data_IF_833734396081
#
_entry.id   IF_833734396081
#
_cell.length_a   1.000
_cell.length_b   1.000
_cell.length_c   1.000
_cell.angle_alpha   90.00
_cell.angle_beta   90.00
_cell.angle_gamma   90.00
#
_symmetry.space_group_name_H-M   'P 1'
#
loop_
_entity.id
_entity.type
_entity.pdbx_description
1 polymer ?
#
# COMPACT_ATOMS: atom_id res chain seq x y z
N UNK A 1 0.34 -55.16 -42.10
CA UNK A 1 -0.08 -53.71 -41.93
C UNK A 1 -0.39 -54.04 -40.17
N UNK A 2 0.52 -53.47 -39.92
CA UNK A 2 0.12 -53.79 -38.20
C UNK A 2 0.96 -51.97 -37.90
N UNK A 3 -0.81 -51.32 -37.59
CA UNK A 3 -1.02 -49.94 -36.61
C UNK A 3 -0.10 -49.90 -35.63
N UNK A 4 0.85 -49.48 -35.34
CA UNK A 4 1.36 -49.17 -33.64
C UNK A 4 0.53 -47.77 -33.26
N UNK A 5 -0.39 -47.47 -32.32
CA UNK A 5 -1.22 -46.62 -31.83
C UNK A 5 0.30 -45.50 -31.06
N UNK A 6 0.14 -44.44 -31.45
CA UNK A 6 1.20 -43.18 -31.51
C UNK A 6 0.33 -42.91 -29.72
N UNK A 7 1.15 -43.52 -28.59
CA UNK A 7 0.84 -42.51 -27.46
C UNK A 7 1.14 -41.32 -27.07
N UNK A 8 0.27 -41.04 -27.31
CA UNK A 8 1.13 -39.64 -27.05
C UNK A 8 1.38 -38.95 -25.46
N UNK A 9 2.26 -38.26 -25.00
CA UNK A 9 2.88 -38.00 -23.79
C UNK A 9 1.75 -37.68 -22.66
N UNK A 10 1.65 -37.92 -21.37
CA UNK A 10 1.12 -37.69 -20.28
C UNK A 10 1.95 -36.46 -19.19
N UNK A 11 2.85 -36.33 -20.21
CA UNK A 11 4.08 -35.20 -19.22
C UNK A 11 3.48 -34.01 -20.16
N UNK A 12 2.61 -33.37 -20.82
CA UNK A 12 2.20 -32.15 -21.90
C UNK A 12 1.01 -31.40 -20.75
N UNK A 13 0.22 -32.15 -20.23
CA UNK A 13 -0.97 -32.43 -19.23
C UNK A 13 -0.19 -31.76 -17.93
N UNK A 14 0.68 -32.43 -17.49
CA UNK A 14 1.40 -32.35 -16.30
C UNK A 14 2.47 -31.23 -16.14
N UNK A 15 2.93 -30.28 -17.28
CA UNK A 15 3.88 -29.92 -17.54
C UNK A 15 2.60 -28.04 -17.63
N UNK A 16 1.99 -28.35 -18.54
CA UNK A 16 0.86 -27.53 -18.37
C UNK A 16 0.12 -27.18 -17.10
N UNK A 17 -0.41 -28.23 -16.09
CA UNK A 17 -0.93 -27.48 -14.70
C UNK A 17 0.34 -27.08 -13.76
N UNK A 18 1.52 -27.30 -13.84
CA UNK A 18 2.72 -27.43 -13.14
C UNK A 18 3.41 -25.65 -13.56
N UNK A 19 3.17 -25.27 -14.79
CA UNK A 19 3.08 -23.89 -15.12
C UNK A 19 2.32 -23.05 -14.77
N UNK A 20 0.34 -23.70 -15.29
CA UNK A 20 -0.68 -23.01 -14.71
C UNK A 20 -0.68 -22.53 -13.04
N UNK A 21 -0.32 -23.73 -12.40
CA UNK A 21 0.43 -22.88 -10.78
C UNK A 21 1.03 -22.84 -10.31
N UNK A 22 2.61 -22.69 -10.89
CA UNK A 22 3.09 -21.96 -10.68
C UNK A 22 3.13 -20.22 -11.40
N UNK A 23 1.98 -19.89 -12.48
CA UNK A 23 1.70 -18.63 -12.94
C UNK A 23 0.89 -17.97 -11.73
N UNK A 24 0.04 -19.12 -11.22
CA UNK A 24 -1.11 -18.81 -10.10
C UNK A 24 -0.51 -18.43 -8.78
N UNK A 25 0.69 -18.90 -8.78
CA UNK A 25 1.02 -18.32 -7.47
C UNK A 25 2.21 -17.22 -7.27
N UNK A 26 2.92 -16.89 -8.48
CA UNK A 26 3.29 -15.50 -8.98
C UNK A 26 2.75 -14.44 -8.89
N UNK A 27 1.08 -14.59 -9.75
CA UNK A 27 0.11 -13.56 -9.87
C UNK A 27 -0.45 -13.35 -8.58
N UNK A 28 -0.57 -14.15 -7.41
CA UNK A 28 -0.83 -13.92 -5.88
C UNK A 28 0.32 -13.17 -5.64
N UNK A 29 1.33 -14.00 -5.50
CA UNK A 29 2.67 -13.07 -4.92
C UNK A 29 2.60 -11.61 -5.29
N UNK A 30 2.51 -11.45 -6.34
CA UNK A 30 2.52 -10.32 -6.79
C UNK A 30 1.56 -9.10 -6.25
N UNK A 31 0.21 -9.57 -6.44
CA UNK A 31 -1.05 -8.53 -5.98
C UNK A 31 -0.59 -8.78 -4.45
N UNK A 32 -0.46 -9.46 -3.88
CA UNK A 32 -0.19 -9.41 -2.23
C UNK A 32 0.92 -8.15 -2.20
N UNK A 33 1.90 -8.35 -2.81
CA UNK A 33 3.21 -7.57 -2.65
C UNK A 33 2.47 -5.54 -2.73
N UNK A 34 1.80 -5.35 -3.93
CA UNK A 34 1.40 -4.13 -4.38
C UNK A 34 0.22 -4.25 -3.22
N UNK A 35 -0.85 -4.78 -3.04
CA UNK A 35 -1.96 -4.70 -2.04
C UNK A 35 -0.94 -4.34 -0.34
N UNK A 36 0.02 -5.01 -0.27
CA UNK A 36 0.47 -4.60 0.94
C UNK A 36 1.25 -3.34 0.97
N UNK A 37 2.22 -2.62 -0.19
CA UNK A 37 2.19 -1.04 -0.54
C UNK A 37 2.01 -0.15 -0.31
N UNK A 38 0.57 -0.54 -1.40
CA UNK A 38 -1.09 0.29 -1.19
C UNK A 38 -1.60 0.37 0.23
N UNK A 39 -1.59 -0.63 1.13
CA UNK A 39 -1.85 -0.01 2.55
C UNK A 39 -0.84 0.53 3.24
N UNK A 40 -0.93 1.39 2.89
CA UNK A 40 0.18 3.05 3.27
C UNK A 40 0.34 3.46 4.62
N UNK A 41 1.38 4.13 4.85
CA UNK A 41 1.17 5.57 5.92
C UNK A 41 0.19 6.11 5.94
N UNK A 42 -0.46 6.84 5.14
CA UNK A 42 -1.56 7.52 4.94
C UNK A 42 -2.70 6.53 5.46
N UNK A 43 -3.33 5.29 5.38
CA UNK A 43 -4.31 4.86 6.33
C UNK A 43 -4.45 5.02 7.63
N UNK A 44 -3.21 5.61 8.25
CA UNK A 44 -2.93 5.88 10.14
C UNK A 44 -3.38 7.43 9.71
N UNK A 45 -3.26 8.04 9.03
CA UNK A 45 -3.30 9.89 9.60
C UNK A 45 -5.26 9.79 8.87
N UNK A 46 -5.54 8.27 7.94
CA UNK A 46 -6.88 9.05 7.49
C UNK A 46 -8.00 9.16 8.38
N UNK A 47 -8.22 8.28 9.26
CA UNK A 47 -9.37 8.36 10.10
C UNK A 47 -9.46 9.62 10.66
N UNK A 48 -8.21 10.28 11.25
CA UNK A 48 -8.00 11.42 12.27
C UNK A 48 -8.68 12.59 10.96
N UNK A 49 -8.07 12.50 9.43
CA UNK A 49 -8.17 13.58 8.63
C UNK A 49 -9.95 13.18 8.41
N UNK A 50 -10.33 12.21 8.47
CA UNK A 50 -11.70 11.81 8.08
C UNK A 50 -12.42 12.63 8.69
N UNK A 51 -12.05 12.29 10.38
CA UNK A 51 -13.05 13.06 11.31
C UNK A 51 -13.59 14.55 11.33
N UNK A 52 -12.29 15.16 10.66
CA UNK A 52 -12.84 17.10 10.68
C UNK A 52 -12.95 17.33 9.35
N UNK A 53 -13.65 16.11 8.22
CA UNK A 53 -14.14 16.38 6.88
C UNK A 53 -15.48 16.01 7.20
N UNK A 54 -16.24 15.19 7.94
CA UNK A 54 -17.82 14.71 7.79
C UNK A 54 -18.14 13.70 6.99
N UNK A 55 -18.88 12.70 7.89
CA UNK A 55 -19.13 11.48 7.12
C UNK A 55 -19.02 11.60 5.68
N UNK A 56 -20.18 12.53 4.59
CA UNK A 56 -20.58 12.63 3.55
C UNK A 56 -19.65 13.30 3.04
N UNK A 57 -18.72 14.18 2.82
CA UNK A 57 -18.08 14.95 2.25
C UNK A 57 -16.69 13.84 2.00
N UNK A 58 -16.59 13.14 2.98
CA UNK A 58 -15.35 11.81 3.25
C UNK A 58 -15.93 10.87 2.28
N UNK A 59 -16.75 10.50 2.50
CA UNK A 59 -17.12 9.49 1.33
C UNK A 59 -17.51 9.39 0.19
N UNK A 60 -17.41 11.34 -0.46
CA UNK A 60 -17.38 11.92 -1.94
C UNK A 60 -15.46 11.72 -2.39
N UNK A 61 -14.84 12.22 -1.33
CA UNK A 61 -13.35 12.27 -1.54
C UNK A 61 -13.13 10.68 -1.62
N UNK A 62 -12.95 10.01 -0.62
CA UNK A 62 -12.45 8.66 -0.87
C UNK A 62 -12.87 7.68 -2.35
N UNK A 63 -14.65 7.88 -2.83
CA UNK A 63 -14.99 7.57 -4.19
C UNK A 63 -14.39 8.13 -4.92
N UNK A 64 -14.11 9.21 -5.13
CA UNK A 64 -13.74 10.06 -6.03
C UNK A 64 -12.16 10.30 -6.44
N UNK A 65 -10.89 9.90 -5.05
CA UNK A 65 -9.85 9.84 -5.54
C UNK A 65 -9.76 8.59 -5.62
N UNK A 66 -10.35 7.60 -5.33
CA UNK A 66 -10.38 5.82 -5.38
C UNK A 66 -10.60 5.98 -7.38
N UNK A 67 -11.32 6.67 -7.55
CA UNK A 67 -11.80 6.41 -8.92
C UNK A 67 -10.54 6.90 -10.16
N UNK A 68 -10.24 8.43 -9.38
CA UNK A 68 -8.94 8.63 -10.03
C UNK A 68 -7.72 7.94 -10.30
N UNK A 69 -7.43 7.20 -8.71
CA UNK A 69 -6.52 6.36 -8.63
C UNK A 69 -6.56 5.13 -9.75
N UNK A 70 -7.86 4.73 -9.32
CA UNK A 70 -7.75 3.39 -10.35
C UNK A 70 -7.66 3.93 -11.80
N UNK A 71 -8.16 4.55 -12.09
CA UNK A 71 -7.86 5.95 -13.75
C UNK A 71 -6.14 5.49 -14.13
N UNK A 72 -5.90 6.50 -13.27
CA UNK A 72 -4.14 6.46 -13.47
C UNK A 72 -3.59 5.52 -13.27
N UNK A 73 -3.93 4.14 -12.40
CA UNK A 73 -3.37 2.49 -12.52
C UNK A 73 -3.69 2.26 -14.29
N UNK A 74 -4.62 2.32 -14.57
CA UNK A 74 -5.21 2.27 -15.57
C UNK A 74 -4.27 2.24 -17.03
N UNK A 75 -3.96 3.50 -16.76
CA UNK A 75 -3.67 4.44 -17.89
C UNK A 75 -2.05 4.12 -17.59
N UNK A 76 -1.34 3.61 -16.21
CA UNK A 76 0.21 3.47 -16.19
C UNK A 76 0.31 1.94 -16.76
N UNK A 77 -0.82 1.10 -16.29
CA UNK A 77 -0.59 -0.30 -16.95
C UNK A 77 -0.70 -0.36 -18.82
N UNK A 78 -1.87 0.37 -19.10
CA UNK A 78 -1.52 0.41 -20.75
C UNK A 78 -0.31 1.10 -21.37
N UNK A 79 0.45 2.10 -20.88
CA UNK A 79 1.71 2.56 -21.05
C UNK A 79 2.63 1.33 -20.73
N UNK A 80 2.57 0.86 -19.65
CA UNK A 80 3.61 -0.67 -19.10
C UNK A 80 3.65 -1.67 -20.24
N UNK A 81 2.38 -1.86 -21.03
CA UNK A 81 2.23 -3.02 -22.02
C UNK A 81 3.21 -2.43 -23.69
N UNK A 82 3.12 -1.52 -23.76
CA UNK A 82 3.96 -0.45 -25.00
C UNK A 82 5.98 -0.55 -24.83
N UNK A 83 6.19 -0.82 -23.27
CA UNK A 83 7.50 -0.70 -23.02
C UNK A 83 8.07 -2.00 -22.44
N UNK A 84 9.43 -2.36 -22.66
CA UNK A 84 10.36 -3.39 -22.16
C UNK A 84 9.89 -3.29 -20.52
N UNK A 85 9.53 -4.51 -19.93
CA UNK A 85 9.53 -4.75 -18.54
C UNK A 85 10.12 -4.41 -17.15
N UNK A 86 11.51 -4.33 -17.93
CA UNK A 86 12.85 -3.36 -16.79
C UNK A 86 12.74 -2.04 -17.05
N UNK A 87 11.88 -1.50 -17.56
CA UNK A 87 12.16 0.45 -17.70
C UNK A 87 11.18 1.25 -16.68
N UNK A 88 11.84 1.47 -15.42
CA UNK A 88 11.53 2.37 -14.66
C UNK A 88 10.78 3.63 -14.84
N UNK A 89 9.77 3.90 -14.10
CA UNK A 89 9.06 5.04 -14.43
C UNK A 89 9.84 6.29 -14.80
N UNK A 90 11.00 6.92 -14.13
CA UNK A 90 11.85 7.60 -14.58
C UNK A 90 12.46 7.89 -15.73
N UNK A 91 12.77 6.37 -16.16
CA UNK A 91 12.98 6.41 -17.47
C UNK A 91 11.94 6.33 -18.47
N UNK A 92 10.51 6.05 -18.13
CA UNK A 92 9.37 6.29 -19.36
C UNK A 92 9.28 7.80 -19.13
N UNK A 93 9.10 8.44 -17.75
CA UNK A 93 8.92 9.98 -18.42
C UNK A 93 10.03 10.76 -19.07
N UNK A 94 11.27 9.73 -19.41
CA UNK A 94 12.37 10.31 -20.15
C UNK A 94 11.33 10.18 -21.61
N UNK A 95 11.33 9.02 -21.73
CA UNK A 95 10.88 8.53 -23.27
C UNK A 95 9.43 9.69 -23.74
N UNK A 96 8.58 9.73 -22.75
CA UNK A 96 7.41 10.65 -22.97
C UNK A 96 7.55 11.95 -22.79
N UNK A 97 7.82 12.83 -22.02
CA UNK A 97 8.49 14.25 -21.47
C UNK A 97 9.56 14.52 -21.87
N UNK A 98 10.48 13.80 -21.75
CA UNK A 98 11.91 14.20 -22.31
C UNK A 98 12.67 14.30 -21.00
N UNK A 99 14.22 14.84 -21.13
CA UNK A 99 15.13 14.68 -19.76
C UNK A 99 14.59 15.64 -18.64
N UNK A 100 13.64 16.93 -18.87
CA UNK A 100 13.02 17.58 -17.78
C UNK A 100 12.19 16.96 -17.29
N UNK A 101 11.28 16.35 -18.10
CA UNK A 101 10.15 15.10 -17.08
C UNK A 101 10.73 14.41 -16.71
N UNK A 102 12.16 13.51 -16.91
CA UNK A 102 12.79 12.68 -16.07
C UNK A 102 13.63 12.89 -14.47
N UNK A 103 13.75 14.26 -14.56
CA UNK A 103 14.29 14.86 -13.50
C UNK A 103 12.77 15.49 -12.81
N UNK A 104 12.31 15.71 -13.01
CA UNK A 104 10.77 16.17 -12.24
C UNK A 104 10.45 14.87 -11.73
N UNK A 105 10.03 13.92 -12.49
CA UNK A 105 9.59 12.46 -11.72
C UNK A 105 10.52 11.92 -10.84
N UNK A 106 11.58 11.84 -11.53
CA UNK A 106 12.95 11.09 -10.63
C UNK A 106 12.98 11.83 -8.79
N UNK A 107 12.80 13.26 -9.17
CA UNK A 107 12.99 13.96 -7.90
C UNK A 107 11.53 13.73 -7.30
N UNK A 108 10.73 14.09 -8.02
CA UNK A 108 9.31 13.67 -7.19
C UNK A 108 9.54 12.11 -6.55
N UNK A 109 9.73 11.29 -7.41
CA UNK A 109 9.42 9.64 -6.57
C UNK A 109 10.59 10.04 -5.14
N UNK A 110 12.36 10.38 -5.51
CA UNK A 110 12.92 10.49 -4.22
C UNK A 110 12.13 10.83 -2.83
N UNK A 111 11.64 12.29 -3.69
CA UNK A 111 10.93 12.85 -1.87
C UNK A 111 10.10 12.55 -1.31
N UNK A 112 8.64 11.69 -2.38
CA UNK A 112 7.54 11.15 -1.96
C UNK A 112 8.03 9.51 -0.80
N UNK A 113 9.08 8.87 -1.23
CA UNK A 113 9.87 7.79 -0.39
C UNK A 113 10.16 8.09 0.87
N UNK A 114 10.97 9.43 0.77
CA UNK A 114 11.51 9.96 1.85
C UNK A 114 10.47 10.41 2.95
N UNK A 115 9.57 11.31 2.26
CA UNK A 115 8.40 11.50 3.12
C UNK A 115 7.36 10.55 3.72
N UNK A 116 7.61 9.15 2.63
CA UNK A 116 6.44 8.13 3.54
C UNK A 116 7.34 7.35 4.36
N UNK A 117 8.90 7.18 4.18
CA UNK A 117 9.70 6.83 5.09
C UNK A 117 9.58 7.82 7.08
N UNK A 118 9.56 8.63 6.73
CA UNK A 118 9.72 9.78 7.82
C UNK A 118 7.98 9.72 8.25
N UNK A 119 7.11 9.78 7.67
CA UNK A 119 5.82 9.52 8.28
C UNK A 119 5.27 8.20 8.97
N UNK A 120 5.84 7.19 8.24
CA UNK A 120 6.14 5.44 8.91
C UNK A 120 7.03 5.77 10.19
N UNK A 121 8.12 6.47 10.50
CA UNK A 121 8.89 6.54 11.63
C UNK A 121 8.27 7.44 12.78
N UNK A 122 7.91 8.15 12.23
CA UNK A 122 6.93 9.21 13.24
C UNK A 122 5.92 8.44 13.97
N UNK A 123 5.02 7.67 12.81
CA UNK A 123 3.63 7.39 13.63
C UNK A 123 3.84 5.88 14.07
N UNK A 124 4.47 4.68 13.76
CA UNK A 124 5.19 4.02 13.97
C UNK A 124 5.86 4.01 15.49
N UNK A 125 6.73 5.19 15.47
CA UNK A 125 7.18 5.34 16.74
C UNK A 125 6.17 5.97 17.75
N UNK A 126 5.46 7.16 17.88
CA UNK A 126 4.36 6.92 18.31
C UNK A 126 4.02 5.90 19.18
N UNK A 127 3.56 5.41 18.42
CA UNK A 127 2.51 4.23 18.43
C UNK A 127 3.09 3.06 19.22
N UNK A 128 4.73 3.05 19.14
CA UNK A 128 5.31 2.17 20.20
C UNK A 128 5.59 2.79 21.45
N UNK A 129 5.91 3.94 21.23
CA UNK A 129 6.23 4.77 22.64
C UNK A 129 4.77 4.56 23.66
N UNK A 130 3.93 4.94 22.82
CA UNK A 130 2.43 4.98 23.66
C UNK A 130 2.20 3.30 24.18
N UNK A 131 2.79 2.68 23.15
CA UNK A 131 2.03 1.07 23.59
C UNK A 131 2.68 0.71 25.01
N UNK A 132 4.23 1.17 25.50
CA UNK A 132 4.65 0.67 25.86
C UNK A 132 4.79 1.07 27.31
N UNK A 133 4.02 2.53 27.20
CA UNK A 133 3.73 3.39 28.49
C UNK A 133 2.75 3.02 28.82
N UNK A 134 1.75 2.56 28.02
CA UNK A 134 0.61 2.18 28.70
C UNK A 134 0.53 0.41 29.68
N UNK A 135 1.29 -0.27 28.62
CA UNK A 135 1.61 -1.41 29.05
C UNK A 135 2.65 -1.48 30.44
N UNK A 136 3.53 -0.61 30.64
CA UNK A 136 4.64 -1.37 31.06
C UNK A 136 4.89 -0.06 32.23
N UNK A 137 4.35 0.86 32.69
CA UNK A 137 4.30 2.25 33.00
C UNK A 137 5.30 2.71 32.71
N UNK A 138 6.03 2.76 31.74
CA UNK A 138 7.61 3.30 31.21
C UNK A 138 7.20 4.77 30.76
N UNK A 139 7.96 5.88 30.92
CA UNK A 139 7.58 7.37 30.30
C UNK A 139 9.00 7.46 29.21
N UNK A 140 8.55 6.52 27.94
CA UNK A 140 9.22 6.57 26.66
C UNK A 140 8.43 7.98 25.79
N UNK A 141 9.61 8.25 25.43
CA UNK A 141 9.26 9.59 24.91
C UNK A 141 9.16 9.16 22.92
N UNK A 142 8.22 9.71 22.59
CA UNK A 142 8.14 9.45 20.83
C UNK A 142 9.33 9.38 20.35
N UNK A 143 10.88 10.41 20.29
CA UNK A 143 11.93 9.66 19.71
C UNK A 143 12.51 8.70 19.94
N UNK A 144 11.99 8.41 21.31
CA UNK A 144 13.15 6.99 21.44
C UNK A 144 12.17 5.87 20.43
N UNK A 145 11.25 6.15 20.59
CA UNK A 145 9.63 5.10 20.19
C UNK A 145 10.25 5.29 18.42
N UNK A 146 10.72 6.07 18.20
CA UNK A 146 11.18 6.32 16.44
C UNK A 146 12.57 5.77 15.93
N UNK A 147 13.63 5.86 17.06
CA UNK A 147 14.70 4.92 17.09
C UNK A 147 14.53 3.68 17.04
N UNK A 148 13.75 2.63 17.89
CA UNK A 148 13.48 1.34 18.00
C UNK A 148 12.89 1.34 16.65
N UNK A 149 11.98 1.86 16.47
CA UNK A 149 11.25 1.30 14.68
C UNK A 149 12.77 1.16 13.68
N UNK A 150 13.41 2.55 13.95
CA UNK A 150 13.88 2.74 12.69
C UNK A 150 15.10 1.83 13.01
N UNK A 151 15.77 1.10 13.98
CA UNK A 151 16.59 0.07 14.38
C UNK A 151 16.12 -1.31 13.96
N UNK A 152 14.61 -1.90 14.21
CA UNK A 152 14.24 -2.88 13.74
C UNK A 152 13.74 -2.79 12.43
N UNK A 153 13.00 -2.05 11.81
CA UNK A 153 12.51 -2.23 10.46
C UNK A 153 13.91 -1.76 9.16
N UNK A 154 15.17 -1.12 9.98
CA UNK A 154 16.37 -1.03 8.90
C UNK A 154 16.74 -2.29 9.12
N UNK A 155 17.29 -3.09 10.25
CA UNK A 155 17.72 -4.30 10.73
C UNK A 155 16.90 -4.88 9.46
N UNK A 156 15.85 -5.25 9.46
CA UNK A 156 15.07 -6.02 8.96
C UNK A 156 15.28 -6.19 7.08
N UNK A 157 15.28 -4.78 7.09
CA UNK A 157 16.09 -4.70 5.23
C UNK A 157 16.96 -4.73 5.24
N UNK A 158 18.11 -4.43 5.85
CA UNK A 158 19.60 -5.03 5.90
C UNK A 158 19.95 -6.23 5.80
N UNK A 159 18.98 -7.40 6.20
CA UNK A 159 18.94 -8.63 6.54
C UNK A 159 18.77 -9.27 5.25
N UNK A 160 17.91 -8.42 4.34
CA UNK A 160 17.42 -9.04 3.06
C UNK A 160 16.16 -8.75 2.77
N UNK A 161 16.15 -8.67 0.80
CA UNK A 161 14.67 -8.61 0.44
C UNK A 161 14.02 -9.87 0.51
N UNK A 162 14.75 -11.05 0.61
CA UNK A 162 13.60 -12.39 0.84
C UNK A 162 13.16 -12.02 2.10
N UNK A 163 13.30 -11.54 2.97
CA UNK A 163 12.59 -11.36 4.64
C UNK A 163 12.25 -10.36 4.67
N UNK A 164 11.93 -9.24 3.74
CA UNK A 164 11.12 -8.29 3.72
C UNK A 164 9.95 -8.97 2.75
N UNK A 165 9.92 -9.77 1.72
CA UNK A 165 8.97 -10.26 1.15
C UNK A 165 7.91 -10.63 1.73
N UNK A 166 8.70 -11.85 2.81
CA UNK A 166 8.04 -12.40 3.31
C UNK A 166 7.19 -11.85 4.57
N UNK A 167 7.91 -11.00 5.36
CA UNK A 167 7.24 -10.04 6.31
C UNK A 167 6.00 -9.25 5.72
N UNK A 168 6.43 -8.89 5.17
CA UNK A 168 5.31 -8.24 3.95
C UNK A 168 4.09 -9.01 4.08
N UNK A 169 4.05 -9.91 3.24
CA UNK A 169 3.01 -11.31 2.90
C UNK A 169 2.21 -11.55 4.22
N UNK A 170 3.07 -11.89 5.23
CA UNK A 170 2.65 -12.24 6.87
C UNK A 170 1.90 -10.94 7.26
N UNK A 171 2.47 -9.87 7.44
CA UNK A 171 1.69 -8.37 8.33
C UNK A 171 0.56 -8.07 7.32
N UNK A 172 0.18 -8.51 5.66
CA UNK A 172 -0.71 -8.04 5.15
C UNK A 172 -1.98 -9.32 5.20
N UNK A 173 -1.77 -10.63 5.45
CA UNK A 173 -2.53 -11.34 6.07
C UNK A 173 -3.32 -11.53 7.17
N UNK A 174 -2.18 -10.37 8.23
CA UNK A 174 -2.51 -10.06 9.64
C UNK A 174 -3.44 -8.99 9.60
N UNK A 175 -3.07 -7.66 8.53
CA UNK A 175 -3.48 -6.48 8.79
C UNK A 175 -5.25 -6.75 8.05
N UNK A 176 -5.52 -7.68 7.11
CA UNK A 176 -7.01 -7.88 7.17
C UNK A 176 -7.44 -8.55 7.69
N UNK A 177 -7.27 -9.18 8.75
CA UNK A 177 -7.87 -10.21 9.87
C UNK A 177 -8.17 -8.91 11.04
N UNK A 178 -7.06 -7.77 11.29
CA UNK A 178 -7.20 -6.66 12.09
C UNK A 178 -8.36 -5.73 11.93
N UNK A 179 -8.42 -5.54 10.45
CA UNK A 179 -9.49 -5.38 9.63
C UNK A 179 -10.58 -5.89 9.98
N UNK A 180 -11.06 -6.43 9.80
CA UNK A 180 -12.46 -7.29 9.86
C UNK A 180 -12.58 -7.38 11.26
N UNK A 181 -11.99 -7.68 12.31
CA UNK A 181 -12.34 -7.84 14.12
C UNK A 181 -12.60 -6.02 14.21
N UNK A 182 -11.50 -5.37 13.53
CA UNK A 182 -11.74 -4.19 13.94
C UNK A 182 -13.24 -3.59 13.80
N UNK A 183 -13.64 -4.34 12.43
CA UNK A 183 -15.01 -3.33 11.65
C UNK A 183 -16.28 -4.05 12.51
N UNK A 184 -16.43 -5.40 13.13
CA UNK A 184 -17.12 -5.95 13.53
C UNK A 184 -16.91 -5.25 15.06
N UNK A 185 -15.69 -4.82 15.80
CA UNK A 185 -16.31 -4.49 17.40
C UNK A 185 -16.53 -2.55 17.15
N UNK A 186 -16.16 -2.52 15.94
CA UNK A 186 -16.54 -0.80 16.07
C UNK A 186 -18.38 -0.82 15.46
N UNK A 187 -18.49 -1.56 14.52
CA UNK A 187 -20.21 -1.63 14.10
C UNK A 187 -21.14 -1.47 15.03
N UNK A 188 -21.00 -1.73 16.39
CA UNK A 188 -21.96 -1.26 17.59
C UNK A 188 -21.44 -0.08 18.31
N UNK A 189 -20.50 0.44 17.43
CA UNK A 189 -20.35 2.01 18.55
C UNK A 189 -20.95 3.12 17.73
N UNK A 190 -20.98 2.57 16.08
CA UNK A 190 -21.53 3.87 14.96
C UNK A 190 -23.01 4.52 15.44
N UNK A 191 -22.86 5.48 16.15
CA UNK A 191 -23.67 6.74 16.63
C UNK A 191 -24.69 7.92 15.29
N UNK A 192 -25.37 7.40 14.72
CA UNK A 192 -26.23 7.94 13.38
C UNK A 192 -26.00 9.45 13.58
N UNK A 193 -26.36 10.24 14.72
CA UNK A 193 -25.57 11.52 14.97
C UNK A 193 -23.91 12.41 14.34
N UNK A 194 -22.90 11.40 14.45
CA UNK A 194 -22.20 11.36 14.17
C UNK A 194 -22.11 11.22 12.37
N UNK A 195 -23.08 10.78 11.92
CA UNK A 195 -23.16 10.59 10.49
C UNK A 195 -23.62 12.12 9.55
N UNK A 196 -24.09 12.88 10.47
CA UNK A 196 -24.64 13.99 10.05
C UNK A 196 -23.83 15.56 10.42
N UNK A 197 -23.09 15.22 10.82
CA UNK A 197 -21.79 16.28 10.98
C UNK A 197 -21.49 17.09 9.50
N UNK A 198 -21.64 18.20 9.74
CA UNK A 198 -21.20 18.98 8.94
C UNK A 198 -19.51 19.16 8.88
N UNK A 199 -18.52 19.43 8.00
CA UNK A 199 -17.13 19.65 8.28
C UNK A 199 -17.34 20.79 8.85
N UNK A 200 -16.27 20.60 9.74
CA UNK A 200 -16.01 21.56 11.31
C UNK A 200 -15.41 22.71 10.66
N UNK A 201 -14.95 22.80 9.25
CA UNK A 201 -14.51 24.30 8.60
C UNK A 201 -13.97 23.37 7.04
N UNK A 202 -14.10 24.25 6.06
CA UNK A 202 -14.36 23.81 4.87
C UNK A 202 -12.89 23.85 4.24
N UNK A 203 -11.96 24.46 4.87
CA UNK A 203 -10.16 24.04 4.80
C UNK A 203 -10.17 22.93 5.25
N UNK A 204 -10.80 21.75 5.78
CA UNK A 204 -10.47 20.61 6.33
C UNK A 204 -10.66 19.71 5.11
N UNK A 205 -11.52 20.38 4.19
CA UNK A 205 -11.75 19.30 3.24
C UNK A 205 -10.59 19.02 2.14
N UNK A 206 -10.22 20.39 1.96
CA UNK A 206 -8.87 20.68 1.22
C UNK A 206 -7.56 20.24 1.52
N UNK A 207 -7.28 20.02 2.90
CA UNK A 207 -5.91 19.51 3.97
C UNK A 207 -6.42 18.06 3.89
N UNK A 208 -7.50 17.31 3.43
CA UNK A 208 -7.79 15.98 3.76
C UNK A 208 -6.93 15.50 2.47
N UNK A 209 -7.53 15.96 0.74
CA UNK A 209 -7.09 15.25 -0.30
C UNK A 209 -5.49 15.22 -0.37
N UNK A 210 -4.68 15.26 0.24
CA UNK A 210 -3.14 15.10 0.28
C UNK A 210 -3.23 13.65 1.38
N UNK A 211 -4.08 13.51 2.57
CA UNK A 211 -3.38 12.16 3.35
C UNK A 211 -4.70 11.24 2.29
N UNK A 212 -5.43 11.44 2.00
CA UNK A 212 -6.37 10.28 1.19
C UNK A 212 -5.73 10.13 -0.17
N UNK A 213 -5.39 10.54 -0.65
CA UNK A 213 -4.63 10.70 -2.75
C UNK A 213 -3.58 9.73 -2.11
N UNK A 214 -2.83 10.22 -0.81
CA UNK A 214 -1.29 9.21 -0.56
C UNK A 214 -1.63 8.07 -0.19
N UNK A 215 -3.17 7.69 0.48
CA UNK A 215 -3.69 6.37 1.44
C UNK A 215 -3.61 5.52 0.23
N UNK A 216 -4.45 6.07 -1.46
CA UNK A 216 -4.26 4.93 -2.73
C UNK A 216 -3.20 5.17 -3.32
N UNK A 217 -1.75 5.59 -2.89
CA UNK A 217 -0.69 5.54 -3.41
C UNK A 217 -0.23 3.93 -3.97
N UNK A 218 -0.17 3.48 -5.34
CA UNK A 218 0.64 2.27 -5.77
C UNK A 218 1.88 2.41 -6.44
N UNK A 219 2.74 3.23 -6.44
CA UNK A 219 3.53 3.73 -7.06
C UNK A 219 4.60 3.16 -6.77
N UNK A 220 4.96 1.96 -5.46
CA UNK A 220 5.84 1.46 -4.32
C UNK A 220 6.43 0.08 -5.18
#
# INVERSE_FOLDING_TARGET
MVLFPYSAPQNESRYGSVVEESVKNRTLGSIFIVAGTTIGAGMLAMPLAAAGVGFGVTVVLLGGLWALMCYTALLLLEVYQHVPADTGLGSLAARYLGRYGQWITGFSMMFLMYALTAAYISGAGELIASSINDGFGASLSPETGAIVFTLIGGGVVCAGTSLVDLFNRFLFSAKILFLIVMLVLLAPHVHKINLLSLPLEKGLALSAIPVIFTSFGFHG
#
